data_IF_960932324720
#
_entry.id   IF_960932324720
#
_cell.length_a   1.000
_cell.length_b   1.000
_cell.length_c   1.000
_cell.angle_alpha   90.00
_cell.angle_beta   90.00
_cell.angle_gamma   90.00
#
_symmetry.space_group_name_H-M   'P 1'
#
loop_
_entity.id
_entity.type
_entity.pdbx_description
1 polymer ?
#
# COMPACT_ATOMS: atom_id res chain seq x y z
N UNK A 1 13.07 22.91 78.68
CA UNK A 1 13.50 24.20 77.78
C UNK A 1 13.53 23.37 76.79
N UNK A 2 13.58 23.19 76.05
CA UNK A 2 12.20 24.25 75.11
C UNK A 2 12.14 23.94 73.39
N UNK A 3 11.22 23.51 72.87
CA UNK A 3 10.90 23.41 71.86
C UNK A 3 11.54 22.20 70.66
N UNK A 4 11.04 22.00 69.69
CA UNK A 4 10.60 22.14 68.30
C UNK A 4 9.92 20.82 67.51
N UNK A 5 8.63 20.50 67.71
CA UNK A 5 7.45 20.41 66.14
C UNK A 5 7.87 20.61 64.84
N UNK A 6 8.05 19.10 63.86
CA UNK A 6 7.04 19.30 62.93
C UNK A 6 7.08 18.20 62.55
N UNK A 7 5.84 17.09 62.56
CA UNK A 7 4.83 17.26 61.79
C UNK A 7 4.83 15.82 60.62
N UNK A 8 4.53 14.75 60.93
CA UNK A 8 3.65 14.13 59.82
C UNK A 8 2.17 14.49 59.55
N UNK A 9 1.94 14.82 58.24
CA UNK A 9 0.93 14.39 57.65
C UNK A 9 0.85 14.83 56.20
N UNK A 10 0.34 13.87 55.28
CA UNK A 10 0.18 13.38 53.73
C UNK A 10 -0.56 12.24 53.84
N UNK A 11 -1.82 12.25 54.15
CA UNK A 11 -3.37 12.42 53.47
C UNK A 11 -2.99 11.74 51.83
N UNK A 12 -4.01 10.39 52.11
CA UNK A 12 -4.43 9.34 50.84
C UNK A 12 -5.53 10.40 50.55
N UNK A 13 -5.85 10.39 48.98
CA UNK A 13 -6.95 10.16 48.41
C UNK A 13 -6.65 10.50 47.10
N UNK A 14 -7.03 9.48 46.19
CA UNK A 14 -8.56 9.34 45.03
C UNK A 14 -7.86 10.63 44.07
N UNK A 15 -7.92 9.62 42.90
CA UNK A 15 -8.06 10.05 41.67
C UNK A 15 -8.30 9.24 40.70
N UNK A 16 -8.51 8.20 40.64
CA UNK A 16 -8.91 7.15 39.35
C UNK A 16 -9.11 8.07 38.21
N UNK A 17 -8.64 9.11 37.49
CA UNK A 17 -8.89 9.49 36.29
C UNK A 17 -9.21 8.29 35.27
N UNK A 18 -10.80 8.06 35.09
CA UNK A 18 -11.58 7.56 34.22
C UNK A 18 -11.17 8.24 32.53
N UNK A 19 -10.46 7.54 31.70
CA UNK A 19 -9.88 7.97 30.28
C UNK A 19 -11.55 8.69 30.23
N UNK A 20 -11.75 9.89 29.50
CA UNK A 20 -12.71 10.42 29.01
C UNK A 20 -12.59 9.94 27.40
N UNK A 21 -13.75 10.50 27.12
CA UNK A 21 -13.85 9.71 24.91
C UNK A 21 -12.94 10.43 24.78
N UNK A 22 -11.90 9.98 23.95
CA UNK A 22 -11.12 10.16 23.07
C UNK A 22 -11.52 11.56 22.33
N UNK A 23 -11.14 12.46 21.70
CA UNK A 23 -12.12 12.94 20.86
C UNK A 23 -11.86 12.46 19.30
N UNK A 24 -12.61 12.32 18.85
CA UNK A 24 -12.83 11.50 17.50
C UNK A 24 -11.71 12.98 16.61
N UNK A 25 -10.75 12.57 16.28
CA UNK A 25 -9.95 12.66 15.07
C UNK A 25 -10.01 12.27 14.07
N UNK A 26 -11.45 12.51 13.35
CA UNK A 26 -11.71 12.21 11.93
C UNK A 26 -10.82 13.41 11.29
N UNK A 27 -10.64 12.52 10.44
CA UNK A 27 -9.53 13.59 9.16
C UNK A 27 -8.21 14.16 9.78
N UNK A 28 -7.45 12.87 9.88
CA UNK A 28 -5.72 12.75 9.98
C UNK A 28 -5.82 13.01 8.17
N UNK A 29 -5.61 13.95 7.49
CA UNK A 29 -5.70 14.17 6.01
C UNK A 29 -4.79 13.51 5.56
N UNK A 30 -5.25 12.42 4.93
CA UNK A 30 -4.24 11.47 4.36
C UNK A 30 -2.82 12.33 2.87
N UNK A 31 -2.18 11.75 3.08
CA UNK A 31 -1.56 12.81 1.93
C UNK A 31 -2.10 12.64 0.73
N UNK A 32 -2.71 13.26 -0.31
CA UNK A 32 -3.48 13.60 -1.18
C UNK A 32 -2.60 14.19 -2.38
N UNK A 33 -1.54 13.38 -3.32
CA UNK A 33 -1.06 13.93 -4.19
C UNK A 33 -2.01 14.62 -5.10
N UNK A 34 -2.57 16.03 -5.18
CA UNK A 34 -3.13 16.72 -6.00
C UNK A 34 -2.52 16.13 -7.50
N UNK A 35 -2.71 15.37 -8.52
CA UNK A 35 -2.57 15.34 -9.55
C UNK A 35 -3.95 14.12 -10.36
N UNK A 36 -4.97 14.59 -10.99
CA UNK A 36 -5.56 13.83 -11.64
C UNK A 36 -4.82 12.97 -12.73
N UNK A 37 -4.21 11.64 -12.43
CA UNK A 37 -2.95 10.73 -13.25
C UNK A 37 -4.02 9.88 -13.91
N UNK A 38 -3.97 9.98 -15.38
CA UNK A 38 -4.38 8.79 -16.22
C UNK A 38 -3.63 7.87 -15.73
N UNK A 39 -4.08 6.40 -15.65
CA UNK A 39 -3.06 5.12 -15.72
C UNK A 39 -2.49 5.53 -17.26
N UNK A 40 -1.44 5.09 -17.43
CA UNK A 40 -0.33 5.01 -18.76
C UNK A 40 -0.13 3.53 -19.13
N UNK A 41 -1.25 3.26 -19.79
CA UNK A 41 -0.27 1.61 -20.72
C UNK A 41 0.46 2.20 -21.66
N UNK A 42 1.29 1.10 -21.58
CA UNK A 42 2.50 1.23 -22.21
C UNK A 42 1.96 0.25 -23.55
N UNK A 43 1.90 1.54 -24.46
CA UNK A 43 1.15 0.48 -25.90
C UNK A 43 2.47 -0.50 -26.25
N UNK A 44 1.31 -1.28 -26.73
CA UNK A 44 2.29 -2.92 -26.97
C UNK A 44 3.27 -3.33 -27.99
N UNK A 45 3.72 -2.15 -28.98
CA UNK A 45 4.99 -1.94 -29.28
C UNK A 45 6.69 -1.46 -29.04
N UNK A 46 6.15 -0.79 -28.51
CA UNK A 46 7.36 0.16 -27.05
C UNK A 46 7.26 -0.30 -25.92
N UNK A 47 5.88 -0.67 -25.63
CA UNK A 47 5.49 -0.87 -23.97
C UNK A 47 6.44 -2.35 -23.71
N UNK A 48 6.10 -3.23 -24.02
CA UNK A 48 6.48 -5.27 -24.04
C UNK A 48 8.06 -4.84 -23.56
N UNK A 49 9.01 -3.81 -24.08
CA UNK A 49 10.62 -3.58 -23.56
C UNK A 49 10.54 -3.26 -21.91
N UNK A 50 9.27 -2.05 -21.82
CA UNK A 50 9.54 -1.09 -20.69
C UNK A 50 8.72 -2.18 -19.65
N UNK A 51 8.06 -2.93 -20.06
CA UNK A 51 7.04 -3.91 -19.03
C UNK A 51 7.68 -4.68 -18.69
N UNK A 52 8.99 -5.35 -20.01
CA UNK A 52 9.92 -6.33 -19.46
C UNK A 52 11.02 -6.18 -18.37
N UNK A 53 11.60 -4.54 -18.48
CA UNK A 53 11.94 -4.04 -17.19
C UNK A 53 11.54 -3.80 -16.05
N UNK A 54 10.95 -3.19 -16.43
CA UNK A 54 9.79 -2.98 -14.62
C UNK A 54 9.73 -4.04 -14.12
N UNK A 55 9.36 -5.59 -14.96
CA UNK A 55 8.67 -6.52 -14.42
C UNK A 55 10.16 -7.11 -13.84
N UNK A 56 11.55 -7.45 -14.59
CA UNK A 56 12.40 -7.51 -14.31
C UNK A 56 12.96 -6.72 -12.66
N UNK A 57 13.00 -5.11 -12.46
CA UNK A 57 12.70 -4.95 -11.63
C UNK A 57 12.21 -5.20 -10.32
N UNK A 58 10.95 -5.25 -10.66
CA UNK A 58 9.97 -5.65 -9.45
C UNK A 58 10.37 -7.13 -9.11
N UNK A 59 10.55 -8.25 -10.10
CA UNK A 59 11.19 -9.53 -9.46
C UNK A 59 11.31 -9.83 -8.00
N UNK A 60 12.89 -9.20 -7.63
CA UNK A 60 13.28 -9.24 -6.37
C UNK A 60 12.30 -8.74 -5.38
N UNK A 61 11.66 -7.88 -5.59
CA UNK A 61 10.76 -7.09 -4.61
C UNK A 61 9.62 -8.14 -4.61
N UNK A 62 8.95 -8.48 -5.03
CA UNK A 62 7.73 -9.59 -5.43
C UNK A 62 7.94 -10.91 -4.55
N UNK A 63 9.38 -11.38 -4.45
CA UNK A 63 9.54 -12.14 -3.78
C UNK A 63 10.19 -12.01 -2.38
N UNK A 64 9.84 -10.31 -1.88
CA UNK A 64 9.77 -9.80 -0.54
C UNK A 64 8.40 -9.31 -0.07
N UNK A 65 7.75 -9.25 -1.20
CA UNK A 65 6.04 -9.07 -0.28
C UNK A 65 5.19 -9.83 -0.48
N UNK A 66 5.26 -10.44 1.15
CA UNK A 66 3.70 -11.66 1.35
C UNK A 66 2.55 -11.10 1.09
N UNK A 67 1.76 -11.83 0.68
CA UNK A 67 0.08 -10.95 0.94
C UNK A 67 -0.01 -10.65 2.35
N UNK A 68 -0.32 -11.34 3.55
CA UNK A 68 -0.01 -11.21 4.62
C UNK A 68 0.73 -10.01 4.86
N UNK A 69 2.08 -9.31 4.70
CA UNK A 69 2.59 -8.50 4.89
C UNK A 69 2.09 -7.12 3.98
N UNK A 70 0.77 -7.43 2.88
CA UNK A 70 0.39 -6.33 2.58
C UNK A 70 -0.85 -5.72 3.52
N UNK A 71 -1.77 -7.21 3.52
CA UNK A 71 -2.77 -7.58 4.22
C UNK A 71 -2.92 -6.88 6.07
N UNK A 72 -1.49 -7.48 6.79
CA UNK A 72 -1.23 -6.87 7.91
C UNK A 72 -0.85 -5.67 8.72
N UNK A 73 -0.16 -4.21 7.19
CA UNK A 73 -0.05 -3.46 6.93
C UNK A 73 -1.08 -2.59 7.94
N UNK A 74 -0.98 -1.91 9.00
CA UNK A 74 -1.98 -1.39 9.82
C UNK A 74 -2.08 -0.05 8.50
N UNK A 75 -3.26 1.01 8.27
CA UNK A 75 -3.23 2.47 7.85
C UNK A 75 -4.22 2.35 8.96
N UNK A 76 -4.55 4.04 9.90
CA UNK A 76 -5.18 4.73 9.59
C UNK A 76 -5.91 5.53 8.60
N UNK A 77 -5.38 5.67 7.47
CA UNK A 77 -5.85 6.23 6.31
C UNK A 77 -6.58 5.56 5.56
N UNK A 78 -8.25 6.03 5.86
CA UNK A 78 -9.11 5.00 4.99
C UNK A 78 -9.67 6.27 4.17
N UNK A 79 -9.61 5.44 2.70
CA UNK A 79 -9.99 6.37 1.67
C UNK A 79 -11.11 5.84 0.51
N UNK A 80 -12.09 5.23 1.73
CA UNK A 80 -13.41 4.95 1.12
C UNK A 80 -13.59 3.63 0.29
N UNK A 81 -15.00 2.71 0.65
CA UNK A 81 -14.84 1.67 -0.28
C UNK A 81 -15.14 1.74 -1.64
N UNK A 82 -15.51 0.51 -2.22
CA UNK A 82 -16.17 0.01 -3.47
C UNK A 82 -16.67 -1.16 -3.45
N UNK A 83 -17.32 -2.34 -4.10
CA UNK A 83 -18.37 -3.05 -5.08
C UNK A 83 -17.63 -4.14 -5.70
N UNK A 84 -16.97 -5.35 -5.60
CA UNK A 84 -16.88 -6.01 -6.88
C UNK A 84 -16.97 -7.41 -6.94
N UNK A 85 -18.39 -7.56 -7.77
CA UNK A 85 -19.50 -9.36 -7.27
C UNK A 85 -19.91 -8.93 -5.81
N UNK A 86 -20.09 -9.50 -5.10
CA UNK A 86 -20.98 -9.50 -3.97
C UNK A 86 -20.09 -9.09 -2.87
N UNK A 87 -18.39 -9.25 -3.34
CA UNK A 87 -17.32 -8.37 -2.47
C UNK A 87 -17.37 -6.84 -1.41
N UNK A 88 -17.45 -6.23 -0.84
CA UNK A 88 -16.85 -4.83 -0.58
C UNK A 88 -15.22 -4.80 -0.09
N UNK A 89 -14.73 -4.01 -0.91
CA UNK A 89 -13.44 -3.58 -0.68
C UNK A 89 -13.66 -2.02 0.36
N UNK A 90 -12.25 -1.77 1.21
CA UNK A 90 -12.28 -0.41 1.51
C UNK A 90 -10.61 -0.24 1.31
N UNK A 91 -10.18 1.10 0.31
CA UNK A 91 -9.24 1.69 0.30
C UNK A 91 -8.70 2.35 1.54
N UNK A 92 -7.43 1.96 1.63
CA UNK A 92 -6.23 2.48 2.97
C UNK A 92 -5.01 2.52 2.22
N UNK A 93 -4.39 3.42 3.24
CA UNK A 93 -2.98 3.55 3.26
C UNK A 93 -2.68 4.84 2.82
N UNK A 94 -1.40 5.19 3.17
CA UNK A 94 -1.05 6.92 3.12
C UNK A 94 0.02 6.98 2.10
N UNK A 95 0.18 7.94 1.22
CA UNK A 95 0.73 8.18 -0.36
C UNK A 95 2.56 8.71 0.61
N UNK A 96 2.65 8.44 1.35
CA UNK A 96 3.92 8.33 2.08
C UNK A 96 4.81 7.49 2.19
N UNK A 97 4.06 6.22 2.38
CA UNK A 97 4.47 4.71 3.14
C UNK A 97 4.91 3.96 1.80
N UNK A 98 6.14 4.06 2.18
CA UNK A 98 6.94 4.04 0.54
C UNK A 98 7.02 3.05 0.05
N UNK A 99 6.80 1.52 0.18
CA UNK A 99 7.12 0.49 -0.68
C UNK A 99 5.34 -0.17 -1.35
N UNK A 100 4.59 0.09 -0.19
CA UNK A 100 2.75 -0.04 -0.23
C UNK A 100 1.93 1.17 0.19
N UNK A 101 2.07 1.82 -0.56
CA UNK A 101 1.60 3.30 -0.61
C UNK A 101 -0.15 3.11 -0.03
N UNK A 102 -0.96 2.16 -1.23
CA UNK A 102 -2.28 2.33 -0.72
C UNK A 102 -2.72 0.58 -1.54
N UNK A 103 -3.78 -0.03 -0.42
CA UNK A 103 -4.41 -1.07 -0.71
C UNK A 103 -5.83 -0.66 -0.30
N UNK A 104 -6.09 -2.23 -1.00
CA UNK A 104 -7.89 -2.33 -1.18
C UNK A 104 -8.00 -4.02 -0.75
N UNK A 105 -7.95 -4.36 1.02
CA UNK A 105 -8.91 -5.32 1.04
C UNK A 105 -10.16 -5.90 1.29
N UNK A 106 -10.74 -6.84 1.32
CA UNK A 106 -12.19 -6.90 1.59
C UNK A 106 -11.96 -7.64 2.84
N UNK A 107 -13.15 -7.52 3.27
CA UNK A 107 -14.28 -8.06 4.81
C UNK A 107 -14.13 -9.33 4.71
N UNK A 108 -14.18 -10.14 3.59
CA UNK A 108 -14.57 -11.82 3.28
C UNK A 108 -12.67 -12.27 3.47
N UNK A 109 -12.40 -13.57 4.43
CA UNK A 109 -10.95 -13.95 4.63
C UNK A 109 -10.73 -14.75 3.29
N UNK A 110 -9.49 -14.95 2.94
CA UNK A 110 -9.11 -15.67 1.28
C UNK A 110 -9.75 -14.59 0.20
N UNK A 111 -10.00 -13.40 0.49
CA UNK A 111 -10.62 -12.65 -1.20
C UNK A 111 -8.53 -11.69 -1.49
N UNK A 112 -9.00 -11.76 -3.16
CA UNK A 112 -7.97 -11.12 -3.42
C UNK A 112 -7.52 -9.80 -2.89
N UNK A 113 -6.50 -9.47 -2.75
CA UNK A 113 -6.23 -8.09 -2.52
C UNK A 113 -5.46 -7.23 -3.28
N UNK A 114 -5.83 -6.01 -3.79
CA UNK A 114 -5.30 -5.00 -4.97
C UNK A 114 -4.59 -4.14 -4.31
N UNK A 115 -3.33 -3.52 -4.80
CA UNK A 115 -2.41 -2.79 -4.20
C UNK A 115 -1.20 -1.75 -4.86
N UNK A 116 -0.93 -0.77 -4.53
CA UNK A 116 -0.14 -0.41 -5.49
C UNK A 116 1.70 -0.90 -4.99
N UNK A 117 1.96 -0.77 -6.15
CA UNK A 117 3.56 -0.99 -5.08
C UNK A 117 4.75 0.04 -5.99
N UNK A 118 5.30 0.64 -4.87
CA UNK A 118 6.20 1.58 -5.56
C UNK A 118 7.10 1.09 -6.39
N UNK A 119 7.16 1.47 -7.54
CA UNK A 119 8.57 1.36 -8.60
C UNK A 119 9.71 1.91 -8.49
N UNK A 120 10.64 1.88 -7.91
CA UNK A 120 12.38 2.61 -7.59
C UNK A 120 13.24 2.16 -9.26
N UNK A 121 14.23 3.20 -9.49
CA UNK A 121 15.04 2.98 -10.01
C UNK A 121 16.04 1.35 -9.54
N UNK A 122 16.19 0.94 -10.17
CA UNK A 122 17.27 -0.43 -10.01
C UNK A 122 18.48 0.30 -9.36
N UNK A 123 19.04 0.86 -10.68
CA UNK A 123 20.38 1.65 -10.57
C UNK A 123 20.64 2.70 -9.11
N UNK A 124 19.58 3.50 -8.98
CA UNK A 124 19.42 4.23 -7.52
C UNK A 124 19.58 3.20 -6.42
N UNK A 125 18.48 2.44 -6.61
CA UNK A 125 18.71 1.17 -5.47
C UNK A 125 19.86 0.21 -5.20
N UNK A 126 20.73 0.07 -6.55
CA UNK A 126 22.10 -0.63 -6.26
C UNK A 126 23.27 0.66 -5.48
N UNK A 127 23.05 1.86 -5.95
CA UNK A 127 23.85 3.38 -5.38
C UNK A 127 23.46 3.33 -4.32
N UNK A 128 22.46 3.65 -3.71
CA UNK A 128 21.83 3.71 -2.11
C UNK A 128 21.74 2.64 -1.22
N UNK A 129 22.17 1.14 -1.82
CA UNK A 129 22.84 0.20 -1.09
C UNK A 129 24.42 0.39 -0.56
N UNK A 130 25.00 0.73 -1.62
CA UNK A 130 26.54 0.93 -0.97
C UNK A 130 26.61 2.88 -0.65
N UNK A 131 25.69 3.11 -0.06
CA UNK A 131 25.52 4.47 0.67
C UNK A 131 24.92 5.63 0.11
N UNK A 132 24.50 5.47 -0.97
CA UNK A 132 24.18 6.57 -1.91
C UNK A 132 23.01 7.15 -1.24
N UNK A 133 22.51 7.86 -1.77
CA UNK A 133 20.72 8.71 -1.71
C UNK A 133 19.95 7.64 -2.09
N UNK A 134 18.96 7.86 -0.83
CA UNK A 134 17.84 7.03 -0.97
C UNK A 134 17.18 6.72 -2.34
N UNK A 135 17.01 5.39 -3.23
CA UNK A 135 16.29 5.66 -4.76
C UNK A 135 14.85 6.22 -4.91
N UNK A 136 14.42 7.07 -5.77
CA UNK A 136 13.29 7.71 -6.24
C UNK A 136 12.43 6.90 -6.38
N UNK A 137 11.26 6.83 -5.97
CA UNK A 137 10.08 6.38 -6.84
C UNK A 137 9.69 7.10 -7.78
N UNK A 138 9.57 5.88 -8.98
CA UNK A 138 9.56 6.16 -10.43
C UNK A 138 8.14 6.17 -10.85
N UNK A 139 7.46 5.42 -10.31
CA UNK A 139 6.30 5.19 -10.29
C UNK A 139 5.51 3.72 -9.22
N UNK A 140 4.25 4.14 -9.97
CA UNK A 140 3.34 2.77 -9.24
C UNK A 140 2.74 2.04 -9.71
N UNK A 141 3.09 0.35 -9.48
CA UNK A 141 2.29 -1.07 -10.15
C UNK A 141 1.17 -0.90 -9.34
N UNK A 142 -0.13 -1.14 -9.99
CA UNK A 142 -1.25 -1.66 -9.25
C UNK A 142 -1.24 -3.74 -9.67
N UNK A 143 -0.66 -3.63 -8.30
CA UNK A 143 -1.05 -5.06 -8.30
C UNK A 143 -2.14 -6.04 -7.44
N UNK A 144 -2.19 -7.00 -8.45
CA UNK A 144 -3.38 -8.19 -7.00
C UNK A 144 -2.50 -9.55 -6.69
N UNK A 145 -3.29 -9.78 -5.33
CA UNK A 145 -2.10 -10.67 -4.59
C UNK A 145 -3.30 -11.63 -4.26
N UNK A 146 -3.11 -12.99 -4.93
CA UNK A 146 -3.83 -14.01 -4.08
C UNK A 146 -2.95 -15.47 -3.49
N UNK A 147 -3.78 -16.53 -2.77
CA UNK A 147 -2.86 -17.13 -2.10
C UNK A 147 -1.65 -17.92 -3.58
N UNK A 148 -1.91 -17.84 -4.67
CA UNK A 148 -1.51 -18.58 -5.76
C UNK A 148 -0.06 -17.55 -6.65
N UNK A 149 -1.09 -16.66 -6.89
CA UNK A 149 -0.51 -15.75 -7.98
C UNK A 149 -0.14 -14.13 -7.11
N UNK A 150 0.70 -13.73 -7.64
CA UNK A 150 0.79 -12.06 -8.32
C UNK A 150 0.15 -11.49 -9.17
N UNK A 151 -0.43 -10.29 -9.76
CA UNK A 151 -0.41 -10.39 -11.20
C UNK A 151 -0.52 -8.46 -11.24
N UNK A 152 0.07 -7.97 -11.80
CA UNK A 152 0.65 -6.91 -12.33
C UNK A 152 -0.51 -6.60 -13.89
N UNK A 153 -1.48 -5.49 -13.18
CA UNK A 153 -2.11 -4.93 -14.04
C UNK A 153 -2.08 -3.30 -14.70
N UNK A 154 -1.11 -2.20 -13.95
CA UNK A 154 -1.36 -0.92 -14.50
C UNK A 154 -0.08 -0.56 -14.24
N UNK A 155 0.54 0.45 -14.53
CA UNK A 155 1.92 1.14 -14.44
C UNK A 155 1.21 2.50 -14.32
N UNK A 156 1.66 3.48 -13.03
CA UNK A 156 1.32 5.26 -13.55
C UNK A 156 2.46 5.56 -12.94
N UNK A 157 3.05 6.60 -13.81
CA UNK A 157 4.06 7.58 -13.15
C UNK A 157 3.94 7.98 -12.44
N UNK A 158 2.56 8.73 -11.62
CA UNK A 158 2.38 9.77 -10.64
C UNK A 158 1.32 9.14 -9.66
N UNK A 159 1.05 9.39 -8.21
CA UNK A 159 -0.06 8.58 -7.34
C UNK A 159 -1.43 8.67 -8.34
N UNK A 160 -2.10 7.76 -8.40
CA UNK A 160 -3.40 8.35 -9.27
C UNK A 160 -4.42 8.67 -7.73
N UNK A 161 -5.43 9.18 -8.30
CA UNK A 161 -6.25 9.72 -7.80
C UNK A 161 -7.04 8.53 -7.32
N UNK A 162 -7.53 8.76 -5.67
CA UNK A 162 -8.35 7.83 -5.31
C UNK A 162 -9.80 7.50 -6.28
N UNK A 163 -10.38 8.28 -7.22
CA UNK A 163 -11.87 7.72 -7.65
C UNK A 163 -11.04 6.72 -9.07
N UNK A 164 -10.04 6.89 -9.64
CA UNK A 164 -9.45 5.75 -10.48
C UNK A 164 -8.97 4.94 -10.18
N UNK A 165 -8.13 5.30 -9.05
CA UNK A 165 -7.70 3.75 -8.54
C UNK A 165 -9.16 2.83 -7.80
N UNK A 166 -9.72 3.13 -7.34
CA UNK A 166 -10.70 2.21 -7.00
C UNK A 166 -11.57 1.90 -8.49
N UNK A 167 -11.81 2.55 -9.29
CA UNK A 167 -12.58 1.96 -10.93
C UNK A 167 -11.07 1.04 -11.31
N UNK A 168 -9.73 1.54 -11.14
CA UNK A 168 -8.85 0.11 -12.11
C UNK A 168 -8.61 -0.81 -10.98
N UNK A 169 -8.43 -0.75 -9.85
CA UNK A 169 -8.40 -1.79 -9.13
C UNK A 169 -9.65 -3.07 -8.81
N UNK A 170 -10.93 -1.79 -9.19
CA UNK A 170 -12.52 -3.00 -8.97
C UNK A 170 -12.24 -3.90 -10.78
N UNK A 171 -11.52 -3.23 -11.36
CA UNK A 171 -11.58 -4.17 -12.72
C UNK A 171 -10.19 -5.29 -12.99
N UNK A 172 -9.59 -4.73 -12.11
CA UNK A 172 -8.26 -5.76 -11.59
C UNK A 172 -8.95 -6.99 -10.80
N UNK A 173 -9.69 -6.46 -9.57
CA UNK A 173 -10.34 -7.56 -8.90
C UNK A 173 -11.50 -8.52 -9.70
N UNK A 174 -12.39 -8.14 -10.81
CA UNK A 174 -13.22 -8.83 -11.45
C UNK A 174 -12.47 -9.15 -12.29
N UNK A 175 -11.08 -9.11 -12.93
CA UNK A 175 -10.25 -9.95 -13.94
C UNK A 175 -11.37 -9.43 -15.32
N UNK A 176 -11.84 -7.82 -15.49
CA UNK A 176 -12.08 -7.40 -16.89
C UNK A 176 -10.68 -6.42 -16.76
N UNK A 177 -10.03 -6.70 -16.60
CA UNK A 177 -8.98 -5.79 -17.32
C UNK A 177 -7.85 -6.86 -17.69
N UNK A 178 -6.83 -6.64 -18.32
CA UNK A 178 -6.01 -7.21 -18.99
C UNK A 178 -4.41 -7.13 -18.53
N UNK A 179 -3.80 -8.43 -17.67
CA UNK A 179 -2.99 -8.25 -16.82
C UNK A 179 -1.76 -7.92 -17.54
N UNK A 180 -0.22 -7.31 -17.33
CA UNK A 180 0.81 -7.16 -17.98
C UNK A 180 1.40 -8.40 -17.63
N UNK A 181 1.99 -8.76 -16.68
CA UNK A 181 2.15 -10.11 -15.91
C UNK A 181 1.47 -11.14 -14.47
N UNK A 182 2.27 -12.13 -14.91
CA UNK A 182 1.17 -12.98 -13.36
C UNK A 182 2.64 -13.75 -13.14
N UNK A 183 2.48 -13.34 -11.67
CA UNK A 183 4.01 -14.04 -10.92
C UNK A 183 3.17 -15.83 -10.32
N UNK A 184 3.33 -17.00 -10.17
CA UNK A 184 2.98 -17.94 -9.68
C UNK A 184 4.06 -17.72 -8.34
N UNK A 185 3.59 -18.01 -7.13
CA UNK A 185 4.08 -17.29 -5.22
C UNK A 185 4.90 -18.86 -5.13
N UNK A 186 4.04 -19.84 -5.73
CA UNK A 186 5.17 -21.15 -5.40
C UNK A 186 5.89 -21.26 -6.42
N UNK A 187 6.42 -21.24 -7.42
CA UNK A 187 7.27 -21.68 -8.10
C UNK A 187 8.46 -20.01 -8.70
N UNK A 188 7.78 -19.44 -7.98
CA UNK A 188 7.88 -17.72 -8.78
C UNK A 188 8.36 -17.20 -10.13
N UNK A 189 7.64 -18.24 -11.25
CA UNK A 189 7.93 -18.37 -12.23
C UNK A 189 7.11 -17.24 -12.76
N UNK A 190 7.50 -16.33 -13.50
CA UNK A 190 6.85 -15.05 -13.95
C UNK A 190 6.42 -14.97 -15.40
N UNK A 191 4.99 -14.91 -15.65
CA UNK A 191 4.82 -14.71 -16.73
C UNK A 191 4.20 -13.69 -17.66
N UNK A 192 4.24 -13.50 -18.81
CA UNK A 192 4.13 -12.01 -19.82
C UNK A 192 3.06 -12.33 -20.34
N UNK A 193 1.75 -11.65 -19.84
CA UNK A 193 0.69 -11.92 -20.95
C UNK A 193 0.57 -10.68 -21.90
N UNK A 194 1.06 -11.30 -22.90
CA UNK A 194 0.85 -10.21 -24.14
C UNK A 194 -0.53 -9.79 -24.80
N UNK A 195 -0.98 -8.64 -24.46
CA UNK A 195 -1.87 -8.18 -24.55
C UNK A 195 -2.20 -7.71 -25.82
#
# INVERSE_FOLDING_TARGET
>A
MTTLQTLFTVLAAWLVASPGPRPDTSSGACANGREDVTAERPHATDGAQADLLVAMAMSPKLAKITREAVIDRPSACRRGGFAVGSARYMLTGDDGDGMVPRRAHAEDAGAPVAYLLSTIDMQELVASADGGEPAGTLGYALMTSTEREDVAWAFYKAMPADRTLRADMARALSGEASPIFRTDRRTSETQFVAG
#
